data_IF_728103255909
#
_entry.id   IF_728103255909
#
_cell.length_a   1.000
_cell.length_b   1.000
_cell.length_c   1.000
_cell.angle_alpha   90.00
_cell.angle_beta   90.00
_cell.angle_gamma   90.00
#
_symmetry.space_group_name_H-M   'P 1'
#
loop_
_entity.id
_entity.type
_entity.pdbx_description
1 polymer ?
#
# COMPACT_ATOMS: atom_id res chain seq x y z
N UNK A 1 23.70 -6.44 32.90
CA UNK A 1 24.74 -4.92 33.30
C UNK A 1 24.32 -4.13 34.59
N UNK A 2 23.44 -3.99 34.70
CA UNK A 2 22.72 -3.35 35.87
C UNK A 2 23.26 -3.48 37.25
N UNK A 3 23.58 -5.39 37.62
CA UNK A 3 23.84 -5.78 38.29
C UNK A 3 25.59 -5.44 38.64
N UNK A 4 26.39 -5.51 37.48
CA UNK A 4 27.61 -5.46 37.28
C UNK A 4 28.01 -3.97 37.82
N UNK A 5 27.49 -2.77 37.36
CA UNK A 5 26.85 -1.49 37.62
C UNK A 5 26.90 -1.29 39.14
N UNK A 6 26.03 -2.04 39.42
CA UNK A 6 25.95 -2.07 41.54
C UNK A 6 27.21 -2.61 42.06
N UNK A 7 27.70 -3.61 41.49
CA UNK A 7 28.42 -4.45 42.47
C UNK A 7 29.78 -3.13 42.37
N UNK A 8 30.26 -2.74 40.41
CA UNK A 8 31.38 -1.58 40.76
C UNK A 8 31.12 -0.85 41.65
N UNK A 9 29.66 0.43 41.49
CA UNK A 9 29.30 1.15 43.28
C UNK A 9 29.96 0.92 44.30
N UNK A 10 29.43 -0.62 44.72
CA UNK A 10 30.04 -1.19 45.89
C UNK A 10 31.68 -1.44 46.12
N UNK A 11 32.39 -1.72 45.03
CA UNK A 11 34.16 -1.26 45.22
C UNK A 11 34.71 -0.14 45.06
N UNK A 12 34.01 0.76 45.31
CA UNK A 12 34.62 2.28 44.89
C UNK A 12 34.78 2.81 43.82
N UNK A 13 34.49 2.21 42.53
CA UNK A 13 34.12 2.36 41.45
C UNK A 13 33.27 3.58 41.03
N UNK A 14 33.12 4.37 41.50
CA UNK A 14 31.86 5.46 41.30
C UNK A 14 31.77 5.94 39.73
N UNK A 15 32.99 6.64 39.20
CA UNK A 15 33.08 6.86 37.82
C UNK A 15 32.31 5.45 36.62
N UNK A 16 33.06 4.50 37.35
CA UNK A 16 33.20 3.42 35.95
C UNK A 16 31.87 3.20 35.93
N UNK A 17 30.89 2.92 37.10
CA UNK A 17 29.55 2.66 37.56
C UNK A 17 28.41 3.72 36.60
N UNK A 18 28.89 5.20 36.96
CA UNK A 18 27.90 5.96 36.15
C UNK A 18 28.21 5.82 34.66
N UNK A 19 29.47 5.79 34.41
CA UNK A 19 29.60 5.60 32.54
C UNK A 19 28.89 4.08 32.19
N UNK A 20 28.88 3.18 33.04
CA UNK A 20 28.68 2.09 32.72
C UNK A 20 26.88 1.84 32.77
N UNK A 21 26.11 2.91 33.77
CA UNK A 21 24.80 3.71 33.67
C UNK A 21 24.48 4.46 32.58
N UNK A 22 25.24 5.48 31.71
CA UNK A 22 24.84 6.19 30.82
C UNK A 22 25.04 5.11 29.37
N UNK A 23 25.74 4.28 29.22
CA UNK A 23 25.83 3.44 28.13
C UNK A 23 24.78 2.53 27.97
N UNK A 24 24.42 1.54 29.32
CA UNK A 24 23.14 0.97 29.28
C UNK A 24 21.78 1.65 29.63
N UNK A 25 21.77 3.30 29.38
CA UNK A 25 20.61 4.21 29.13
C UNK A 25 20.48 4.39 27.59
N UNK A 26 21.26 4.88 27.38
CA UNK A 26 21.77 5.02 26.24
C UNK A 26 21.49 3.88 24.67
N UNK A 27 21.77 3.16 25.54
CA UNK A 27 21.88 1.40 24.58
C UNK A 27 19.95 1.38 24.60
N UNK A 28 19.26 1.49 25.86
CA UNK A 28 17.87 1.15 25.79
C UNK A 28 17.34 2.33 25.23
N UNK A 29 17.42 3.57 25.14
CA UNK A 29 17.10 4.53 24.11
C UNK A 29 16.93 4.04 22.86
N UNK A 30 18.26 3.77 22.67
CA UNK A 30 18.56 3.09 21.05
C UNK A 30 17.69 2.19 21.04
N UNK A 31 17.18 1.29 21.66
CA UNK A 31 16.83 -0.26 21.20
C UNK A 31 15.19 0.29 21.40
N UNK A 32 14.71 1.52 22.16
CA UNK A 32 13.15 2.05 22.18
C UNK A 32 12.82 3.27 21.02
N UNK A 33 14.25 3.16 20.44
CA UNK A 33 14.04 4.38 19.37
C UNK A 33 13.64 3.53 18.12
N UNK A 34 14.72 2.61 18.19
CA UNK A 34 14.93 1.61 16.49
C UNK A 34 13.77 0.21 17.11
N UNK A 35 13.23 0.24 18.52
CA UNK A 35 12.19 -0.98 18.26
C UNK A 35 10.54 -0.59 17.84
N UNK A 36 10.42 0.88 17.62
CA UNK A 36 9.00 1.27 17.02
C UNK A 36 9.08 0.89 16.01
N UNK A 37 8.69 -0.57 15.70
CA UNK A 37 8.21 -0.94 14.56
C UNK A 37 6.61 0.46 14.66
N UNK A 38 7.03 1.25 13.53
CA UNK A 38 5.58 1.73 13.59
C UNK A 38 4.58 0.66 13.81
N UNK A 39 3.55 0.48 14.60
CA UNK A 39 2.26 -0.43 14.30
C UNK A 39 1.74 0.65 13.71
N UNK A 40 1.67 0.36 12.32
CA UNK A 40 0.72 1.54 11.20
C UNK A 40 -0.50 1.82 12.37
N UNK A 41 -1.01 3.22 12.31
CA UNK A 41 -1.85 3.32 13.32
C UNK A 41 -3.06 2.76 12.35
N UNK A 42 -3.79 2.54 12.84
CA UNK A 42 -5.36 1.50 12.33
C UNK A 42 -5.65 2.29 11.34
N UNK A 43 -5.07 1.88 10.49
CA UNK A 43 -5.90 2.56 8.85
C UNK A 43 -7.58 2.46 8.77
N UNK A 44 -7.74 3.88 9.06
CA UNK A 44 -9.50 3.93 9.00
C UNK A 44 -10.00 3.60 8.19
N UNK A 45 -10.49 2.30 8.79
CA UNK A 45 -11.74 1.25 7.34
C UNK A 45 -11.90 2.16 6.22
N UNK A 46 -11.63 3.29 5.43
CA UNK A 46 -12.62 3.26 4.59
C UNK A 46 -13.30 2.47 3.30
N UNK A 47 -14.55 2.87 3.73
CA UNK A 47 -15.35 2.02 3.13
C UNK A 47 -16.25 3.11 2.02
N UNK A 48 -16.36 3.05 1.20
CA UNK A 48 -17.22 3.69 0.01
C UNK A 48 -18.61 3.82 0.47
N UNK A 49 -18.92 5.42 0.35
CA UNK A 49 -20.41 5.71 1.00
C UNK A 49 -21.22 6.57 -0.35
N UNK A 50 -22.41 6.59 -0.05
CA UNK A 50 -23.42 7.17 -0.92
C UNK A 50 -23.35 6.63 -2.11
N UNK A 51 -22.91 7.39 -3.21
CA UNK A 51 -23.10 7.15 -4.64
C UNK A 51 -21.80 6.36 -4.85
N UNK A 52 -20.82 6.28 -4.27
CA UNK A 52 -19.57 5.25 -4.36
C UNK A 52 -19.44 4.00 -3.98
N UNK A 53 -21.01 3.83 -2.95
CA UNK A 53 -20.78 2.39 -2.23
C UNK A 53 -21.51 1.49 -3.45
N UNK A 54 -22.19 1.86 -4.54
CA UNK A 54 -22.42 0.63 -5.61
C UNK A 54 -21.19 0.97 -6.93
N UNK A 55 -20.21 1.48 -6.62
CA UNK A 55 -19.45 1.52 -7.71
C UNK A 55 -17.85 0.83 -7.40
N UNK A 56 -17.56 1.06 -6.03
CA UNK A 56 -16.21 0.66 -5.52
C UNK A 56 -16.47 -0.38 -4.17
N UNK A 57 -15.73 -1.61 -4.35
CA UNK A 57 -15.67 -2.44 -3.10
C UNK A 57 -14.61 -2.44 -2.64
N UNK A 58 -13.90 -2.24 -1.09
CA UNK A 58 -13.11 -1.74 -0.30
C UNK A 58 -12.73 -2.97 0.65
N UNK A 59 -11.20 -3.51 0.13
CA UNK A 59 -11.15 -4.52 1.09
C UNK A 59 -9.51 -4.40 1.56
N UNK A 60 -9.10 -4.95 2.93
CA UNK A 60 -7.66 -4.53 3.39
C UNK A 60 -6.60 -5.81 2.88
N UNK A 61 -6.46 -6.30 1.80
CA UNK A 61 -5.64 -7.39 1.77
C UNK A 61 -4.40 -7.98 2.60
N UNK A 62 -3.93 -8.88 2.80
CA UNK A 62 -3.02 -9.45 3.58
C UNK A 62 -2.07 -10.03 3.01
N UNK A 63 -2.02 -9.97 1.57
CA UNK A 63 -1.64 -10.80 0.20
C UNK A 63 -0.22 -10.52 -0.04
N UNK A 64 0.84 -10.88 0.29
CA UNK A 64 2.13 -10.40 -0.27
C UNK A 64 2.74 -10.79 -1.33
N UNK A 65 3.72 -10.14 -1.95
CA UNK A 65 4.96 -10.76 -3.41
C UNK A 65 5.03 -12.08 -3.21
N UNK A 66 5.66 -12.24 -1.92
CA UNK A 66 5.94 -13.55 -1.17
C UNK A 66 5.32 -14.64 -1.45
N UNK A 67 3.92 -14.48 -1.64
CA UNK A 67 2.40 -15.56 -1.42
C UNK A 67 2.70 -15.66 -2.91
N UNK A 68 3.41 -15.39 -3.50
CA UNK A 68 2.99 -15.27 -5.40
C UNK A 68 4.48 -15.82 -6.19
N UNK A 69 4.22 -16.78 -7.20
CA UNK A 69 4.85 -17.60 -7.75
C UNK A 69 5.13 -16.37 -9.16
N UNK A 70 6.40 -15.72 -9.22
CA UNK A 70 6.01 -14.53 -10.37
C UNK A 70 7.81 -14.75 -10.94
N UNK A 71 7.34 -14.73 -12.46
CA UNK A 71 8.27 -14.75 -13.35
C UNK A 71 9.71 -13.41 -12.84
N UNK A 72 11.02 -13.60 -12.67
CA UNK A 72 11.90 -12.79 -12.24
C UNK A 72 11.97 -11.33 -12.46
N UNK A 73 11.17 -11.28 -13.70
CA UNK A 73 11.24 -9.78 -14.96
C UNK A 73 10.09 -9.18 -14.08
N UNK A 74 8.87 -10.41 -14.08
CA UNK A 74 7.59 -9.55 -12.93
C UNK A 74 8.28 -8.92 -11.83
N UNK A 75 8.53 -9.92 -11.01
CA UNK A 75 8.72 -9.98 -9.60
C UNK A 75 9.86 -8.37 -9.77
N UNK A 76 10.65 -8.09 -10.23
CA UNK A 76 11.77 -7.05 -10.40
C UNK A 76 10.75 -5.96 -10.77
N UNK A 77 10.00 -5.97 -11.62
CA UNK A 77 9.09 -4.58 -12.18
C UNK A 77 8.46 -4.13 -10.44
N UNK A 78 7.55 -5.38 -10.12
CA UNK A 78 6.70 -4.96 -9.33
C UNK A 78 7.50 -4.71 -7.92
N UNK A 79 8.51 -5.03 -7.51
CA UNK A 79 9.33 -4.69 -6.40
C UNK A 79 10.04 -2.71 -6.33
N UNK A 80 10.20 -2.92 -7.73
CA UNK A 80 10.76 -1.20 -7.95
C UNK A 80 9.80 -0.36 -8.30
N UNK A 81 8.14 -1.02 -8.22
CA UNK A 81 7.22 0.17 -8.38
C UNK A 81 6.91 0.23 -6.54
N UNK A 82 6.71 -0.89 -5.82
CA UNK A 82 7.15 -0.31 -4.32
C UNK A 82 8.19 0.22 -3.88
N UNK A 83 9.23 -0.11 -4.22
CA UNK A 83 10.33 0.73 -3.84
C UNK A 83 10.04 2.11 -4.42
N UNK A 84 9.74 2.87 -5.51
CA UNK A 84 9.22 4.17 -5.64
C UNK A 84 8.18 4.59 -5.03
N UNK A 85 6.84 3.93 -4.54
CA UNK A 85 5.82 4.19 -3.85
C UNK A 85 6.63 4.49 -2.35
N UNK A 86 7.11 3.81 -1.86
CA UNK A 86 8.02 3.49 -0.44
C UNK A 86 8.97 5.39 -0.33
N UNK A 87 9.73 5.24 -1.27
CA UNK A 87 10.44 6.54 -1.74
C UNK A 87 9.68 8.19 -1.91
N UNK A 88 8.16 7.68 -1.95
CA UNK A 88 7.53 8.77 -3.20
C UNK A 88 8.17 10.21 -3.11
N UNK A 89 8.49 10.45 -0.74
CA UNK A 89 8.58 11.82 -0.61
C UNK A 89 10.12 12.38 -0.79
N UNK A 90 10.92 11.11 -1.13
CA UNK A 90 12.52 11.20 -1.34
C UNK A 90 11.94 11.69 -3.23
N UNK A 91 11.61 11.16 -3.59
CA UNK A 91 11.67 11.40 -5.31
C UNK A 91 11.06 12.38 -5.71
N UNK A 92 10.11 13.26 -4.84
CA UNK A 92 9.09 14.60 -4.50
C UNK A 92 10.09 15.34 -4.56
N UNK A 93 11.56 15.53 -3.65
CA UNK A 93 12.41 15.98 -3.51
C UNK A 93 13.48 16.77 -4.46
N UNK A 94 13.54 15.80 -5.35
CA UNK A 94 13.80 16.29 -7.01
C UNK A 94 13.16 16.10 -8.46
N UNK A 95 12.09 16.81 -7.91
CA UNK A 95 11.28 17.06 -9.02
C UNK A 95 10.62 15.46 -9.88
N UNK A 96 10.64 14.50 -9.00
CA UNK A 96 10.28 13.41 -9.56
C UNK A 96 9.07 12.56 -9.22
N UNK A 97 8.40 11.43 -9.95
CA UNK A 97 6.99 11.50 -9.28
C UNK A 97 7.36 9.54 -9.29
N UNK A 98 6.91 9.57 -8.04
CA UNK A 98 6.68 7.63 -8.49
C UNK A 98 5.71 7.25 -9.98
N UNK A 99 5.66 5.90 -10.20
CA UNK A 99 4.55 5.48 -10.88
C UNK A 99 3.55 5.34 -9.80
N UNK A 100 1.88 5.86 -10.61
CA UNK A 100 0.77 5.45 -10.36
C UNK A 100 0.29 4.77 -11.11
N UNK A 101 0.80 4.28 -12.24
CA UNK A 101 -0.43 3.58 -13.04
C UNK A 101 0.31 2.40 -13.56
N UNK A 102 -0.29 1.36 -13.19
CA UNK A 102 -0.13 -0.09 -13.92
C UNK A 102 -0.87 -0.70 -14.64
N UNK A 103 -0.77 -1.44 -15.92
CA UNK A 103 -1.52 -2.10 -16.55
C UNK A 103 -0.88 -3.80 -16.85
N UNK A 104 -1.50 -4.58 -16.11
CA UNK A 104 -1.62 -5.96 -16.10
C UNK A 104 -2.18 -6.66 -16.94
N UNK A 105 -1.23 -7.02 -18.13
CA UNK A 105 -1.62 -7.85 -19.51
C UNK A 105 -1.58 -9.78 -18.96
N UNK A 106 -2.43 -9.97 -19.72
CA UNK A 106 -1.85 -11.83 -19.20
C UNK A 106 -3.77 -12.25 -19.84
N UNK A 107 -3.18 -14.05 -19.85
CA UNK A 107 -4.88 -14.25 -19.64
C UNK A 107 -5.52 -14.57 -18.29
N UNK A 108 -6.84 -14.55 -18.58
CA UNK A 108 -7.56 -15.35 -17.51
C UNK A 108 -6.44 -16.34 -16.32
N UNK A 109 -6.83 -16.22 -14.84
CA UNK A 109 -5.66 -17.00 -13.93
C UNK A 109 -4.67 -16.72 -13.90
N UNK A 110 -4.16 -15.71 -14.45
CA UNK A 110 -2.69 -15.58 -14.85
C UNK A 110 -2.25 -14.44 -13.23
N UNK A 111 -3.05 -13.98 -12.37
CA UNK A 111 -2.98 -13.49 -11.10
C UNK A 111 -2.97 -11.73 -11.08
N UNK A 112 -3.86 -11.51 -12.34
CA UNK A 112 -3.83 -10.07 -12.17
C UNK A 112 -4.22 -9.78 -10.56
N UNK A 113 -5.40 -9.49 -10.75
CA UNK A 113 -6.17 -9.35 -8.86
C UNK A 113 -5.54 -9.76 -8.22
N UNK A 114 -4.80 -10.89 -7.96
CA UNK A 114 -3.86 -11.24 -6.97
C UNK A 114 -2.68 -10.17 -7.17
N UNK A 115 -2.32 -10.31 -8.14
CA UNK A 115 -1.23 -9.14 -8.17
C UNK A 115 -1.62 -7.75 -7.39
N UNK A 116 -2.66 -6.95 -7.56
CA UNK A 116 -3.08 -5.82 -7.01
C UNK A 116 -3.72 -6.02 -5.69
N UNK A 117 -4.05 -6.86 -5.47
CA UNK A 117 -3.82 -7.32 -3.76
C UNK A 117 -2.87 -7.17 -2.82
N UNK A 118 -1.86 -8.18 -3.61
CA UNK A 118 -0.23 -8.19 -3.02
C UNK A 118 0.46 -6.79 -2.87
N UNK A 119 0.35 -5.76 -4.23
CA UNK A 119 0.81 -4.06 -3.81
C UNK A 119 -0.12 -3.69 -2.62
N UNK A 120 -1.45 -3.85 -2.75
CA UNK A 120 -2.15 -3.13 -1.69
C UNK A 120 -1.67 -3.25 -0.35
N UNK A 121 -1.61 -4.81 -0.37
CA UNK A 121 -0.93 -5.32 1.02
C UNK A 121 0.80 -4.92 1.31
N UNK A 122 1.39 -4.66 0.22
CA UNK A 122 3.01 -4.33 0.75
C UNK A 122 2.99 -3.00 1.14
N UNK A 123 1.79 -2.33 0.61
CA UNK A 123 1.73 -0.89 0.50
C UNK A 123 1.02 -0.60 1.81
N UNK A 124 0.56 -1.40 2.43
CA UNK A 124 -0.63 -1.47 3.47
C UNK A 124 -1.49 -0.27 3.34
N UNK A 125 -2.13 -0.43 2.31
CA UNK A 125 -3.18 0.17 1.82
C UNK A 125 -4.50 -0.36 1.42
N UNK A 126 -5.82 0.60 1.44
CA UNK A 126 -7.14 -0.43 1.04
C UNK A 126 -6.52 -0.98 -0.56
N UNK A 127 -7.34 -1.74 -0.89
CA UNK A 127 -7.85 -2.41 -2.33
C UNK A 127 -8.73 -1.80 -2.16
N UNK A 128 -9.17 -0.42 -3.76
CA UNK A 128 -10.85 -0.96 -4.02
C UNK A 128 -10.69 -1.27 -5.45
N UNK A 129 -11.39 -2.25 -5.31
CA UNK A 129 -12.37 -2.92 -7.15
C UNK A 129 -13.38 -1.74 -7.91
N UNK A 130 -13.05 -1.53 -8.55
CA UNK A 130 -14.46 -0.87 -9.13
C UNK A 130 -15.29 -1.82 -10.05
N UNK A 131 -16.24 -1.29 -9.60
CA UNK A 131 -18.10 -2.58 -9.81
C UNK A 131 -18.19 -1.91 -11.51
N UNK A 132 -17.43 -2.63 -12.19
CA UNK A 132 -18.01 -2.74 -13.37
C UNK A 132 -19.58 -2.70 -13.93
N UNK A 133 -20.25 -3.62 -13.30
CA UNK A 133 -22.32 -3.84 -13.16
C UNK A 133 -22.38 -2.81 -12.83
N UNK A 134 -21.91 -1.65 -12.07
CA UNK A 134 -22.22 -0.14 -11.38
C UNK A 134 -22.06 0.43 -12.48
N UNK A 135 -21.35 0.41 -13.30
CA UNK A 135 -21.11 1.84 -14.20
C UNK A 135 -21.50 1.25 -15.73
N UNK A 136 -21.92 0.04 -16.27
CA UNK A 136 -22.41 -0.44 -17.62
C UNK A 136 -24.18 0.58 -17.00
N UNK A 137 -24.04 1.31 -18.08
CA UNK A 137 -25.70 1.45 -17.50
C UNK A 137 -26.41 1.89 -19.11
N UNK A 138 -27.20 1.79 -19.30
CA UNK A 138 -28.11 2.32 -20.68
C UNK A 138 -27.52 3.47 -21.40
N UNK A 139 -27.27 4.40 -20.39
CA UNK A 139 -27.28 5.81 -20.87
C UNK A 139 -25.84 6.03 -21.48
N UNK A 140 -24.64 6.86 -21.68
CA UNK A 140 -23.52 6.71 -21.63
C UNK A 140 -22.98 8.15 -21.15
N UNK A 141 -24.10 8.97 -21.16
CA UNK A 141 -24.13 9.90 -20.11
C UNK A 141 -24.06 9.91 -18.43
N UNK A 142 -24.54 8.95 -18.10
CA UNK A 142 -24.35 8.17 -16.83
C UNK A 142 -22.78 7.67 -16.05
N UNK A 143 -22.72 6.55 -17.50
CA UNK A 143 -21.08 6.21 -17.25
C UNK A 143 -19.97 6.99 -17.19
N UNK A 144 -20.21 8.49 -17.50
CA UNK A 144 -18.68 9.01 -17.88
C UNK A 144 -19.06 9.75 -16.43
N UNK A 145 -20.29 10.23 -15.97
CA UNK A 145 -20.49 10.76 -14.67
C UNK A 145 -20.07 9.88 -13.30
N UNK A 146 -20.49 8.74 -13.62
CA UNK A 146 -19.96 7.58 -12.44
C UNK A 146 -18.19 7.36 -12.28
N UNK A 147 -17.44 7.45 -13.43
CA UNK A 147 -16.47 7.49 -13.94
C UNK A 147 -15.61 8.70 -13.12
N UNK A 148 -16.24 9.79 -13.45
CA UNK A 148 -15.72 10.89 -12.73
C UNK A 148 -15.90 10.99 -11.34
N UNK A 149 -17.06 10.41 -10.25
CA UNK A 149 -17.04 10.07 -9.02
C UNK A 149 -15.78 9.65 -8.96
N UNK A 150 -15.33 8.23 -9.34
CA UNK A 150 -14.37 7.03 -8.85
C UNK A 150 -13.13 7.96 -9.19
N UNK A 151 -12.85 8.89 -10.32
CA UNK A 151 -11.61 9.47 -10.34
C UNK A 151 -11.39 10.38 -9.40
N UNK A 152 -12.38 11.32 -9.00
CA UNK A 152 -12.60 12.01 -7.45
C UNK A 152 -12.30 11.55 -6.41
N UNK A 153 -12.94 10.64 -6.31
CA UNK A 153 -12.22 9.62 -5.12
C UNK A 153 -10.80 8.87 -5.33
N UNK A 154 -10.34 8.93 -6.30
CA UNK A 154 -8.68 8.21 -6.42
C UNK A 154 -7.61 9.64 -6.01
N UNK A 155 -8.12 10.90 -6.59
CA UNK A 155 -7.85 11.93 -6.61
C UNK A 155 -7.80 12.57 -4.42
N UNK A 156 -8.94 12.11 -4.09
CA UNK A 156 -9.02 12.37 -2.45
C UNK A 156 -8.59 11.18 -1.77
N UNK A 157 -8.66 10.13 -1.86
CA UNK A 157 -8.47 8.47 -1.34
C UNK A 157 -6.93 7.96 -1.20
N UNK A 158 -6.15 7.66 -0.26
CA UNK A 158 -5.15 7.13 -0.89
C UNK A 158 -5.35 5.51 -1.03
N UNK A 159 -5.32 4.86 -2.15
CA UNK A 159 -5.50 2.92 -2.07
C UNK A 159 -4.58 2.69 -3.45
N UNK A 160 -5.18 1.40 -3.53
CA UNK A 160 -4.77 0.81 -5.19
C UNK A 160 -6.30 0.64 -5.37
N UNK A 161 -6.21 1.21 -6.65
CA UNK A 161 -7.63 0.97 -7.25
C UNK A 161 -7.28 0.28 -8.59
N UNK A 162 -8.35 -0.72 -8.50
CA UNK A 162 -8.19 -1.98 -9.43
C UNK A 162 -9.40 -1.86 -10.50
N UNK A 163 -9.18 -1.57 -11.88
CA UNK A 163 -10.45 -1.70 -12.56
C UNK A 163 -9.83 -2.91 -13.38
N UNK A 164 -10.99 -3.86 -12.68
CA UNK A 164 -10.28 -5.72 -13.75
C UNK A 164 -11.58 -5.79 -14.58
N UNK A 165 -11.10 -6.68 -15.66
CA UNK A 165 -11.91 -7.01 -16.62
C UNK A 165 -12.61 -5.17 -17.71
N UNK A 166 -11.36 -4.85 -17.71
CA UNK A 166 -12.10 -2.77 -18.17
C UNK A 166 -11.99 -3.12 -19.97
N UNK A 167 -11.78 -4.84 -20.23
CA UNK A 167 -12.17 -4.89 -21.92
C UNK A 167 -13.47 -4.74 -22.18
N UNK A 168 -14.40 -5.38 -21.12
CA UNK A 168 -15.94 -5.43 -21.35
C UNK A 168 -16.07 -4.08 -21.61
N UNK A 169 -15.98 -3.05 -21.50
CA UNK A 169 -16.66 -2.08 -21.49
C UNK A 169 -16.22 -1.47 -22.89
N UNK A 170 -15.14 -1.83 -23.82
CA UNK A 170 -14.96 -1.41 -25.18
C UNK A 170 -15.56 -2.92 -26.25
N UNK A 171 -16.05 -4.09 -25.51
CA UNK A 171 -17.05 -4.72 -26.44
C UNK A 171 -18.01 -4.66 -27.12
N UNK A 172 -19.12 -3.58 -25.94
CA UNK A 172 -20.08 -2.89 -26.08
C UNK A 172 -20.25 -1.75 -26.71
N UNK A 173 -19.10 -1.32 -27.33
CA UNK A 173 -19.58 -0.27 -28.08
C UNK A 173 -19.20 -0.51 -29.87
N UNK A 174 -18.47 -1.95 -29.87
CA UNK A 174 -18.67 -2.73 -31.38
C UNK A 174 -19.84 -3.14 -31.83
N UNK A 175 -20.49 -3.30 -30.69
CA UNK A 175 -21.92 -4.05 -31.06
C UNK A 175 -23.24 -3.17 -30.98
N UNK A 176 -22.94 -1.28 -30.87
CA UNK A 176 -23.39 -0.61 -31.04
C UNK A 176 -23.78 0.24 -32.81
N UNK A 177 -22.65 0.07 -33.51
CA UNK A 177 -22.84 0.33 -34.41
C UNK A 177 -23.04 -0.74 -35.81
N UNK A 178 -23.93 -1.55 -35.43
CA UNK A 178 -24.66 -2.61 -36.06
C UNK A 178 -26.07 -1.85 -37.07
#
# INVERSE_FOLDING_TARGET
AIQVAAHAAKQGHAKLAQEMRSLVDEAKARATGAGKKRLSAPVPMVQPRGDLAGLLSATYPKTRLADMVLDDDVQRRLQRILQEQRAQHKLNAFGLSARRKVLLIGPPGTGKTMTAAALAGELSLPLFAVLLDGLITKFMGETAAKLRLIFDAIAQTRGVYLFDEFDAIDSERAGAND
#
